data_IF_409919163024
#
_entry.id   IF_409919163024
#
_cell.length_a   1.000
_cell.length_b   1.000
_cell.length_c   1.000
_cell.angle_alpha   90.00
_cell.angle_beta   90.00
_cell.angle_gamma   90.00
#
_symmetry.space_group_name_H-M   'P 1'
#
loop_
_entity.id
_entity.type
_entity.pdbx_description
1 polymer ?
#
# COMPACT_ATOMS: atom_id res chain seq x y z
N UNK A 1 3.41 20.16 -11.47
CA UNK A 1 3.75 19.36 -12.88
C UNK A 1 3.00 19.89 -14.09
N UNK A 2 3.94 20.41 -15.17
CA UNK A 2 3.14 20.97 -16.41
C UNK A 2 2.83 19.99 -17.11
N UNK A 3 2.01 20.04 -17.96
CA UNK A 3 1.57 18.86 -18.79
C UNK A 3 1.77 18.75 -20.52
N UNK A 4 2.77 17.95 -20.80
CA UNK A 4 2.83 18.37 -22.98
C UNK A 4 2.13 17.65 -23.49
N UNK A 5 1.20 17.05 -22.78
CA UNK A 5 0.38 16.01 -23.58
C UNK A 5 -1.04 16.10 -23.70
N UNK A 6 -2.07 15.99 -24.76
CA UNK A 6 -3.17 16.56 -25.14
C UNK A 6 -4.16 14.91 -24.45
N UNK A 7 -5.55 14.96 -24.19
CA UNK A 7 -6.44 13.69 -24.62
C UNK A 7 -5.88 12.43 -23.52
N UNK A 8 -4.91 12.92 -22.21
CA UNK A 8 -4.48 11.72 -21.36
C UNK A 8 -5.63 11.37 -20.30
N UNK A 9 -6.32 10.67 -19.39
CA UNK A 9 -6.57 11.12 -18.66
C UNK A 9 -6.05 11.51 -17.38
N UNK A 10 -6.38 12.32 -16.36
CA UNK A 10 -5.74 12.79 -15.29
C UNK A 10 -4.75 11.88 -14.70
N UNK A 11 -5.79 10.90 -14.80
CA UNK A 11 -5.80 9.47 -13.22
C UNK A 11 -4.15 8.15 -14.14
N UNK A 12 -4.51 8.15 -15.46
CA UNK A 12 -3.67 7.44 -16.11
C UNK A 12 -2.42 8.77 -16.21
N UNK A 13 -2.26 10.08 -16.66
CA UNK A 13 -1.53 10.66 -16.46
C UNK A 13 -0.76 10.44 -15.36
N UNK A 14 -0.93 11.12 -14.26
CA UNK A 14 -0.21 11.14 -13.02
C UNK A 14 0.20 9.74 -12.40
N UNK A 15 0.01 8.46 -12.95
CA UNK A 15 0.27 7.47 -12.54
C UNK A 15 1.47 7.21 -12.82
N UNK A 16 1.72 7.73 -14.63
CA UNK A 16 2.77 7.26 -15.09
C UNK A 16 3.59 8.34 -14.97
N UNK A 17 4.21 9.55 -14.39
CA UNK A 17 5.18 10.34 -13.90
C UNK A 17 4.54 10.71 -12.47
N UNK A 18 4.37 9.56 -11.55
CA UNK A 18 4.56 9.59 -10.14
C UNK A 18 5.22 8.26 -9.81
N UNK A 19 5.61 8.11 -8.73
CA UNK A 19 5.46 6.54 -8.04
C UNK A 19 4.20 6.24 -7.07
N UNK A 20 3.21 6.82 -7.31
CA UNK A 20 1.58 6.95 -7.27
C UNK A 20 1.26 5.50 -7.49
N UNK A 21 0.68 4.82 -6.79
CA UNK A 21 -0.46 3.48 -7.54
C UNK A 21 -1.57 4.18 -8.13
N UNK A 22 -2.32 3.89 -9.44
CA UNK A 22 -3.43 4.25 -9.34
C UNK A 22 -4.56 3.93 -8.91
N UNK A 23 -4.78 3.45 -7.71
CA UNK A 23 -5.96 3.56 -6.46
C UNK A 23 -5.56 5.02 -5.72
N UNK A 24 -4.20 5.12 -5.25
CA UNK A 24 -4.12 6.29 -4.76
C UNK A 24 -3.87 7.45 -5.33
N UNK A 25 -3.76 7.46 -6.83
CA UNK A 25 -4.47 8.53 -7.48
C UNK A 25 -5.68 8.87 -7.77
N UNK A 26 -6.45 7.98 -7.55
CA UNK A 26 -7.98 7.93 -7.90
C UNK A 26 -8.34 8.59 -6.65
N UNK A 27 -7.92 8.29 -4.95
CA UNK A 27 -8.45 8.98 -3.71
C UNK A 27 -8.21 10.32 -3.86
N UNK A 28 -6.82 10.82 -4.09
CA UNK A 28 -6.14 11.99 -4.38
C UNK A 28 -7.05 12.94 -5.13
N UNK A 29 -7.91 12.39 -5.86
CA UNK A 29 -8.68 13.02 -7.56
C UNK A 29 -9.90 13.34 -6.18
N UNK A 30 -10.17 12.32 -5.90
CA UNK A 30 -11.44 12.14 -4.93
C UNK A 30 -11.89 13.31 -3.94
N UNK A 31 -10.55 13.16 -3.27
CA UNK A 31 -10.50 13.87 -2.11
C UNK A 31 -9.89 15.35 -2.28
N UNK A 32 -9.59 15.66 -3.55
CA UNK A 32 -9.39 17.20 -4.31
C UNK A 32 -8.02 17.51 -3.90
N UNK A 33 -7.04 16.50 -3.53
CA UNK A 33 -5.65 16.89 -3.07
C UNK A 33 -4.81 16.78 -4.63
N UNK A 34 -5.37 16.16 -5.71
CA UNK A 34 -4.85 16.85 -7.07
C UNK A 34 -5.67 17.59 -7.64
N UNK A 35 -5.04 18.94 -8.42
CA UNK A 35 -5.93 19.30 -9.03
C UNK A 35 -5.14 20.14 -9.80
N UNK A 36 -6.32 20.72 -11.05
CA UNK A 36 -5.61 21.29 -12.14
C UNK A 36 -5.67 22.42 -12.76
N UNK A 37 -4.92 23.32 -12.93
CA UNK A 37 -5.05 25.06 -12.58
C UNK A 37 -5.85 25.24 -11.32
N UNK A 38 -5.95 25.06 -10.54
CA UNK A 38 -6.50 24.95 -8.98
C UNK A 38 -7.65 24.68 -8.83
N UNK A 39 -7.93 23.97 -9.46
CA UNK A 39 -9.34 23.21 -9.80
C UNK A 39 -9.61 21.79 -9.59
N UNK A 40 -10.49 21.43 -8.61
CA UNK A 40 -10.69 19.92 -8.61
C UNK A 40 -11.33 19.30 -9.96
N UNK A 41 -11.13 18.55 -10.24
CA UNK A 41 -11.33 17.60 -11.55
C UNK A 41 -12.14 16.33 -11.49
N UNK A 42 -12.82 15.69 -11.80
CA UNK A 42 -12.84 14.10 -11.86
C UNK A 42 -11.54 13.42 -12.56
N UNK A 43 -11.62 11.83 -11.89
CA UNK A 43 -10.20 11.04 -12.37
C UNK A 43 -10.71 10.94 -14.07
N UNK A 44 -11.66 11.06 -14.59
CA UNK A 44 -11.66 10.92 -16.10
C UNK A 44 -11.64 12.02 -16.97
N UNK A 45 -11.11 13.58 -15.66
CA UNK A 45 -10.28 14.96 -16.90
C UNK A 45 -9.33 14.45 -17.99
N UNK A 46 -9.72 14.41 -19.04
CA UNK A 46 -8.50 14.68 -19.69
C UNK A 46 -8.07 15.63 -19.84
N UNK A 47 -6.48 15.68 -19.90
CA UNK A 47 -5.66 16.84 -19.20
C UNK A 47 -5.12 17.43 -20.51
N UNK A 48 -4.52 18.70 -20.79
CA UNK A 48 -4.15 19.47 -22.21
C UNK A 48 -3.26 19.92 -21.91
N UNK A 49 -2.30 20.73 -22.68
CA UNK A 49 -1.30 20.81 -22.90
C UNK A 49 -1.53 22.25 -22.53
N UNK A 50 -0.06 22.29 -21.71
CA UNK A 50 0.02 23.86 -20.61
C UNK A 50 -0.76 23.82 -19.37
N UNK A 51 -1.65 22.27 -19.28
CA UNK A 51 -2.15 22.31 -17.63
C UNK A 51 -1.52 22.10 -16.31
N UNK A 52 -1.26 22.68 -15.39
CA UNK A 52 -0.87 22.89 -14.53
C UNK A 52 -1.33 22.02 -13.39
N UNK A 53 -0.96 20.72 -13.37
CA UNK A 53 -1.40 19.90 -12.31
C UNK A 53 -0.77 19.75 -10.86
N UNK A 54 -1.32 20.55 -9.79
CA UNK A 54 -0.64 20.22 -8.34
C UNK A 54 -0.92 19.23 -7.51
N UNK A 55 -0.06 18.65 -7.08
CA UNK A 55 -0.37 17.60 -5.89
C UNK A 55 -0.33 18.58 -4.80
N UNK A 56 -1.23 18.49 -4.07
CA UNK A 56 -0.95 18.45 -2.11
C UNK A 56 -0.25 17.64 -1.47
N UNK A 57 0.93 18.07 -0.75
CA UNK A 57 1.35 17.25 0.13
C UNK A 57 0.60 16.50 1.02
N UNK A 58 -0.07 15.61 0.46
CA UNK A 58 -0.71 14.65 1.34
C UNK A 58 0.09 13.62 2.12
N UNK A 59 0.31 14.19 3.54
CA UNK A 59 1.21 13.16 4.24
C UNK A 59 0.10 12.34 4.52
N UNK A 60 0.77 10.70 3.77
CA UNK A 60 0.25 10.01 3.80
C UNK A 60 0.08 9.66 5.49
N UNK A 61 -1.55 9.10 5.60
CA UNK A 61 -1.61 8.48 7.03
C UNK A 61 -0.36 7.68 6.72
N UNK A 62 0.69 7.65 7.63
CA UNK A 62 1.74 6.67 8.11
C UNK A 62 0.98 5.96 8.48
N UNK A 63 0.53 4.84 7.43
CA UNK A 63 -0.06 3.12 7.46
C UNK A 63 1.41 2.95 8.52
N UNK A 64 1.83 3.23 9.75
CA UNK A 64 2.82 2.62 10.20
C UNK A 64 2.14 1.56 10.86
N UNK A 65 3.02 0.46 10.32
CA UNK A 65 2.51 -1.08 10.85
C UNK A 65 2.87 -0.99 12.22
N UNK A 66 1.36 -0.61 13.64
CA UNK A 66 2.19 -0.64 14.76
C UNK A 66 2.58 -2.03 14.78
N UNK A 67 3.72 -2.59 15.73
CA UNK A 67 3.83 -3.71 15.86
C UNK A 67 2.75 -4.80 17.06
N UNK A 68 2.75 -5.97 16.73
CA UNK A 68 1.78 -6.44 17.81
C UNK A 68 2.63 -7.90 18.50
N UNK A 69 3.11 -7.36 19.60
CA UNK A 69 3.14 -8.73 20.55
C UNK A 69 2.37 -9.91 20.52
N UNK A 70 2.42 -10.32 19.68
CA UNK A 70 1.82 -11.95 19.15
C UNK A 70 2.84 -13.10 18.97
N UNK A 71 2.65 -14.37 19.95
CA UNK A 71 3.42 -15.55 19.98
C UNK A 71 3.24 -15.83 18.36
N UNK A 72 4.49 -15.50 17.45
CA UNK A 72 4.45 -16.74 16.38
C UNK A 72 4.85 -17.90 16.62
N UNK A 73 3.67 -18.53 15.34
CA UNK A 73 4.28 -20.27 15.23
C UNK A 73 5.32 -20.27 13.96
N UNK A 74 6.34 -20.01 14.43
CA UNK A 74 7.36 -19.81 13.66
C UNK A 74 7.94 -21.41 13.18
N UNK A 75 7.88 -21.85 11.96
CA UNK A 75 7.90 -23.59 11.91
C UNK A 75 9.81 -23.20 11.36
N UNK A 76 9.87 -21.99 10.39
CA UNK A 76 11.49 -21.95 9.91
C UNK A 76 11.88 -20.37 10.15
N UNK A 77 13.06 -20.32 10.27
CA UNK A 77 13.59 -18.84 10.27
C UNK A 77 14.85 -18.94 9.34
N UNK A 78 15.51 -18.05 8.28
CA UNK A 78 16.99 -17.83 8.08
C UNK A 78 17.08 -16.59 7.88
N UNK A 79 18.64 -16.06 6.97
CA UNK A 79 18.40 -14.71 6.83
C UNK A 79 17.45 -14.12 5.60
N UNK A 80 16.66 -14.99 5.02
CA UNK A 80 16.13 -14.84 3.74
C UNK A 80 14.53 -14.51 4.16
N UNK A 81 14.61 -15.53 4.63
CA UNK A 81 12.94 -15.94 4.97
C UNK A 81 12.40 -16.45 6.22
N UNK A 82 10.88 -15.99 6.61
CA UNK A 82 10.45 -16.75 7.83
C UNK A 82 9.12 -17.62 6.88
N UNK A 83 9.40 -18.90 7.79
CA UNK A 83 8.03 -19.40 7.59
C UNK A 83 7.24 -19.85 8.85
N UNK A 84 5.59 -19.13 8.87
CA UNK A 84 4.45 -19.13 9.76
C UNK A 84 3.66 -19.97 9.96
N UNK A 85 3.55 -21.04 10.51
CA UNK A 85 2.15 -20.87 10.48
C UNK A 85 0.84 -19.75 11.09
N UNK A 86 0.37 -19.96 10.04
CA UNK A 86 -0.73 -18.79 10.51
C UNK A 86 -1.77 -19.40 10.55
N UNK A 87 -2.76 -18.79 12.09
CA UNK A 87 -3.42 -19.58 12.56
C UNK A 87 -5.10 -18.57 11.69
N UNK A 88 -6.29 -19.81 12.16
CA UNK A 88 -7.63 -19.31 11.42
C UNK A 88 -8.01 -17.91 12.26
N UNK A 89 -8.81 -17.54 11.23
CA UNK A 89 -9.17 -16.10 12.38
C UNK A 89 -8.27 -14.93 12.25
N UNK A 90 -6.71 -14.94 11.94
CA UNK A 90 -5.82 -13.98 11.89
C UNK A 90 -5.99 -13.30 10.11
N UNK A 91 -5.98 -11.64 10.14
CA UNK A 91 -5.25 -11.64 8.68
C UNK A 91 -4.36 -11.41 8.50
N UNK A 92 -4.02 -11.40 7.20
CA UNK A 92 -2.42 -11.39 6.56
C UNK A 92 -1.89 -10.10 7.08
N UNK A 93 -2.48 -8.79 6.28
CA UNK A 93 -2.11 -7.69 6.29
C UNK A 93 -3.17 -6.57 6.67
N UNK A 94 -2.69 -5.89 6.91
CA UNK A 94 -3.71 -4.49 6.98
C UNK A 94 -4.68 -4.13 6.49
N UNK A 95 -6.25 -3.75 5.87
CA UNK A 95 -6.73 -3.62 5.35
C UNK A 95 -8.10 -2.73 5.54
N UNK A 96 -9.30 -2.56 4.86
CA UNK A 96 -10.50 -2.24 5.06
C UNK A 96 -10.96 -3.21 6.20
N UNK A 97 -11.24 -2.81 7.40
CA UNK A 97 -11.61 -2.99 8.42
C UNK A 97 -10.99 -4.21 9.58
N UNK A 98 -9.65 -4.50 9.37
CA UNK A 98 -8.83 -4.54 9.51
C UNK A 98 -7.56 -4.03 9.83
N UNK A 99 -7.29 -2.93 10.53
CA UNK A 99 -6.12 -1.65 10.54
C UNK A 99 -4.81 -2.67 11.23
N UNK A 100 -4.94 -3.52 12.22
CA UNK A 100 -3.83 -3.49 13.47
C UNK A 100 -4.33 -4.93 13.59
N UNK A 101 -3.27 -5.65 14.56
CA UNK A 101 -3.70 -7.46 15.26
C UNK A 101 -3.76 -8.50 13.75
N UNK A 102 -3.00 -8.14 12.59
CA UNK A 102 -2.64 -8.76 11.35
C UNK A 102 -1.67 -9.78 11.61
N UNK A 103 -0.71 -10.60 10.40
CA UNK A 103 0.41 -11.12 10.19
C UNK A 103 1.43 -10.58 10.12
N UNK A 104 1.23 -9.07 9.74
CA UNK A 104 2.13 -7.86 9.39
C UNK A 104 2.63 -7.17 10.40
N UNK A 105 1.75 -7.23 11.48
CA UNK A 105 1.75 -6.37 12.54
C UNK A 105 2.72 -7.15 13.59
N UNK A 106 2.56 -8.76 13.74
CA UNK A 106 2.84 -9.61 14.57
C UNK A 106 4.42 -9.30 13.90
N UNK A 107 4.46 -9.95 13.04
CA UNK A 107 5.97 -10.30 11.96
C UNK A 107 6.94 -8.91 11.92
N UNK A 108 6.48 -7.74 12.31
CA UNK A 108 7.33 -6.24 12.28
C UNK A 108 7.14 -5.95 14.23
N UNK A 109 6.34 -6.66 15.25
CA UNK A 109 6.86 -7.10 16.04
C UNK A 109 8.37 -7.68 16.76
N UNK A 110 8.32 -9.08 15.63
CA UNK A 110 9.41 -10.46 15.91
C UNK A 110 10.97 -10.01 14.86
N UNK A 111 10.75 -8.86 13.66
CA UNK A 111 11.54 -8.69 13.15
C UNK A 111 12.21 -7.03 12.57
N UNK A 112 12.67 -6.40 12.35
CA UNK A 112 12.88 -5.10 11.40
C UNK A 112 13.10 -5.71 10.15
N UNK A 113 13.81 -6.97 10.13
CA UNK A 113 14.44 -7.27 8.55
C UNK A 113 13.16 -7.99 7.85
N UNK A 114 12.28 -7.17 7.47
CA UNK A 114 11.20 -7.22 6.05
C UNK A 114 11.13 -6.88 5.07
N UNK A 115 11.14 -6.83 3.85
CA UNK A 115 11.49 -6.80 3.16
C UNK A 115 9.91 -5.90 2.54
N UNK A 116 10.13 -4.56 2.01
CA UNK A 116 9.26 -3.64 1.54
C UNK A 116 8.98 -3.47 -0.04
N UNK A 117 9.58 -4.34 -0.72
CA UNK A 117 9.49 -4.51 -2.35
C UNK A 117 7.39 -4.50 -2.95
N UNK A 118 6.86 -5.04 -1.95
CA UNK A 118 5.43 -4.95 -2.00
C UNK A 118 4.79 -3.47 -1.30
N UNK A 119 5.47 -2.73 -0.68
CA UNK A 119 4.90 -1.34 0.03
C UNK A 119 5.21 -1.93 1.67
N UNK A 120 5.51 -0.48 2.24
CA UNK A 120 5.21 -0.69 3.88
C UNK A 120 3.72 -1.77 4.65
N UNK A 121 2.84 -1.88 3.62
CA UNK A 121 1.49 -2.09 4.11
C UNK A 121 1.65 -3.98 3.96
N UNK A 122 2.44 -4.37 3.29
CA UNK A 122 2.73 -5.67 3.36
C UNK A 122 4.14 -6.48 3.21
N UNK A 123 4.66 -5.32 4.26
CA UNK A 123 6.25 -5.85 4.54
C UNK A 123 6.53 -7.49 4.53
N UNK A 124 7.39 -7.78 3.77
CA UNK A 124 7.38 -9.54 3.91
C UNK A 124 6.99 -10.40 2.99
N UNK A 125 5.47 -10.31 2.83
CA UNK A 125 4.45 -10.51 2.51
C UNK A 125 4.72 -10.83 1.02
N UNK A 126 4.65 -11.99 0.26
CA UNK A 126 4.63 -13.07 -0.62
C UNK A 126 3.39 -13.47 -1.40
N UNK A 127 2.96 -13.60 -0.73
CA UNK A 127 1.16 -14.46 -0.55
C UNK A 127 0.49 -14.42 0.56
N UNK A 128 -0.25 -14.89 0.25
CA UNK A 128 -1.17 -14.74 1.41
C UNK A 128 -2.80 -15.72 0.91
N UNK A 129 -3.23 -16.38 2.66
CA UNK A 129 -4.37 -17.22 2.76
C UNK A 129 -5.51 -16.20 3.37
N UNK A 130 -6.64 -16.63 3.55
CA UNK A 130 -7.79 -16.00 3.98
C UNK A 130 -7.74 -15.55 5.05
N UNK A 131 -8.15 -15.44 5.83
CA UNK A 131 -8.26 -14.92 7.14
C UNK A 131 -8.68 -16.52 8.28
N UNK A 132 -9.40 -17.11 7.76
CA UNK A 132 -10.34 -18.15 8.46
C UNK A 132 -9.46 -19.30 7.75
N UNK A 133 -8.79 -19.01 7.08
CA UNK A 133 -7.60 -19.95 6.66
C UNK A 133 -6.58 -20.58 7.50
N UNK A 134 -6.44 -21.69 8.25
CA UNK A 134 -4.81 -21.92 8.49
C UNK A 134 -3.92 -22.53 7.77
N UNK A 135 -2.50 -22.26 8.11
CA UNK A 135 -1.44 -22.96 7.45
C UNK A 135 -0.19 -22.06 7.25
N UNK A 136 1.07 -22.96 6.54
CA UNK A 136 2.19 -22.20 6.13
C UNK A 136 2.13 -20.73 5.66
N UNK A 137 2.69 -19.91 5.20
CA UNK A 137 2.86 -18.73 4.94
C UNK A 137 4.28 -18.31 5.11
N UNK A 138 4.69 -18.18 3.59
CA UNK A 138 6.74 -17.82 3.33
C UNK A 138 6.75 -16.38 3.30
N UNK A 139 7.32 -15.64 4.49
CA UNK A 139 7.59 -14.83 4.02
C UNK A 139 8.90 -13.66 4.26
N UNK A 140 9.03 -12.87 3.05
CA UNK A 140 10.72 -12.59 2.87
C UNK A 140 10.84 -11.39 3.52
N UNK A 141 12.85 -11.65 4.26
CA UNK A 141 13.37 -10.48 4.84
C UNK A 141 13.91 -9.70 4.08
#
# INVERSE_FOLDING_TARGET
>A
MIVEVNDIRIDKYVTEHTNYSRNLVLNLLKSGNILVNDKIVKPSYKVHSKDIITIKDVKRPTDEIIPWNYPLDIVYEDDDIIIVNKPSGMVVHPGAGNKDHTLVNALKYHTDKLSDINGIERLGIVHRIDKDTSGLIIVAK
#
